data_IF_290618182844
#
_entry.id   IF_290618182844
#
_cell.length_a   1.000
_cell.length_b   1.000
_cell.length_c   1.000
_cell.angle_alpha   90.00
_cell.angle_beta   90.00
_cell.angle_gamma   90.00
#
_symmetry.space_group_name_H-M   'P 1'
#
loop_
_entity.id
_entity.type
_entity.pdbx_description
1 polymer ?
#
# COMPACT_ATOMS: atom_id res chain seq x y z
N UNK A 1 -4.17 -70.00 45.41
CA UNK A 1 -3.66 -69.62 44.11
C UNK A 1 -4.48 -68.13 43.50
N UNK A 2 -4.31 -67.47 44.02
CA UNK A 2 -4.82 -65.60 44.37
C UNK A 2 -5.00 -64.88 43.25
N UNK A 3 -6.40 -64.49 43.16
CA UNK A 3 -6.94 -63.70 41.86
C UNK A 3 -6.40 -62.40 41.84
N UNK A 4 -6.26 -61.65 41.17
CA UNK A 4 -6.23 -60.40 40.67
C UNK A 4 -6.89 -60.15 39.55
N UNK A 5 -8.17 -59.48 39.18
CA UNK A 5 -8.66 -58.76 38.13
C UNK A 5 -8.19 -57.73 37.67
N UNK A 6 -7.77 -57.11 37.05
CA UNK A 6 -7.40 -55.33 37.10
C UNK A 6 -8.27 -54.96 36.19
N UNK A 7 -9.63 -54.80 36.36
CA UNK A 7 -10.87 -53.98 35.81
C UNK A 7 -10.31 -52.03 35.36
N UNK A 8 -10.55 -52.25 34.34
CA UNK A 8 -9.57 -50.74 33.75
C UNK A 8 -10.98 -49.94 34.01
N UNK A 9 -11.35 -48.89 34.37
CA UNK A 9 -12.45 -48.32 34.50
C UNK A 9 -12.40 -47.27 33.65
N UNK A 10 -13.04 -47.17 32.79
CA UNK A 10 -12.91 -45.88 31.17
C UNK A 10 -13.88 -44.91 31.50
N UNK A 11 -13.62 -43.79 32.42
CA UNK A 11 -14.60 -42.89 32.80
C UNK A 11 -14.72 -41.84 31.60
N UNK A 12 -15.83 -41.86 30.81
CA UNK A 12 -16.12 -40.97 30.12
C UNK A 12 -16.85 -39.64 30.78
N UNK A 13 -15.87 -38.60 30.56
CA UNK A 13 -16.20 -37.27 30.90
C UNK A 13 -17.30 -37.04 30.00
N UNK A 14 -18.57 -36.98 29.67
CA UNK A 14 -19.75 -35.72 29.40
C UNK A 14 -19.62 -34.14 29.84
N UNK A 15 -18.60 -33.50 28.99
CA UNK A 15 -19.08 -32.28 29.57
C UNK A 15 -20.65 -32.00 29.11
N UNK A 16 -21.57 -31.69 29.55
CA UNK A 16 -22.64 -31.19 29.74
C UNK A 16 -22.47 -29.40 29.41
N UNK A 17 -22.75 -29.17 27.96
CA UNK A 17 -22.71 -28.14 27.44
C UNK A 17 -24.29 -27.62 27.91
N UNK A 18 -24.27 -26.72 29.35
CA UNK A 18 -25.54 -25.86 29.25
C UNK A 18 -26.31 -24.85 28.19
N UNK A 19 -26.86 -25.45 27.32
CA UNK A 19 -27.80 -24.67 26.13
C UNK A 19 -28.46 -23.84 26.91
N UNK A 20 -28.38 -22.71 27.54
CA UNK A 20 -28.97 -21.01 27.67
C UNK A 20 -29.77 -21.22 27.29
N UNK A 21 -31.07 -21.40 27.09
CA UNK A 21 -32.46 -20.79 25.96
C UNK A 21 -32.05 -19.52 25.77
N UNK A 22 -31.35 -19.27 24.48
CA UNK A 22 -31.91 -18.30 23.69
C UNK A 22 -33.01 -17.82 23.35
N UNK A 23 -33.85 -16.99 24.19
CA UNK A 23 -34.95 -16.34 23.83
C UNK A 23 -34.63 -15.15 23.20
N UNK A 24 -34.97 -15.78 21.83
CA UNK A 24 -35.14 -14.50 20.66
C UNK A 24 -36.25 -13.85 20.77
N UNK A 25 -36.50 -12.55 21.74
CA UNK A 25 -37.65 -11.96 21.55
C UNK A 25 -37.98 -11.37 20.41
N UNK A 26 -39.14 -11.97 19.35
CA UNK A 26 -40.02 -11.76 17.98
C UNK A 26 -39.38 -9.88 18.15
N UNK A 27 -38.69 -9.79 17.23
CA UNK A 27 -38.56 -8.72 16.86
C UNK A 27 -39.94 -8.26 16.12
N UNK A 28 -40.94 -7.11 16.64
CA UNK A 28 -41.69 -6.61 15.83
C UNK A 28 -41.46 -6.20 14.65
N UNK A 29 -41.68 -7.30 13.48
CA UNK A 29 -42.00 -6.75 12.35
C UNK A 29 -42.64 -5.19 11.95
N UNK A 30 -43.45 -4.90 12.48
CA UNK A 30 -44.20 -3.56 12.63
C UNK A 30 -43.71 -2.54 12.48
N UNK A 31 -42.35 -1.94 12.74
CA UNK A 31 -41.63 -1.05 12.63
C UNK A 31 -40.13 -0.97 12.12
N UNK A 32 -39.80 -1.23 11.13
CA UNK A 32 -39.15 -1.23 10.02
C UNK A 32 -39.71 0.10 8.98
N UNK A 33 -40.10 1.36 9.33
CA UNK A 33 -40.62 2.06 8.26
C UNK A 33 -39.33 3.09 8.33
N UNK A 34 -38.67 2.56 8.02
CA UNK A 34 -37.26 3.55 7.34
C UNK A 34 -35.70 2.72 6.34
N UNK A 35 -36.47 1.91 5.92
CA UNK A 35 -35.50 1.64 4.73
C UNK A 35 -36.38 2.15 3.64
N UNK A 36 -35.59 3.35 3.30
CA UNK A 36 -35.39 4.12 1.99
C UNK A 36 -35.34 2.91 1.33
N UNK A 37 -36.27 2.46 0.29
CA UNK A 37 -35.90 2.01 -1.15
C UNK A 37 -34.68 1.70 -1.58
N UNK A 38 -33.63 1.31 -1.77
CA UNK A 38 -32.28 1.13 -2.79
C UNK A 38 -32.70 2.01 -3.86
N UNK A 39 -32.60 2.89 -4.01
CA UNK A 39 -33.16 3.52 -5.14
C UNK A 39 -31.78 2.41 -6.41
N UNK A 40 -32.65 2.19 -7.26
CA UNK A 40 -31.84 1.29 -8.30
C UNK A 40 -30.56 3.10 -8.77
N UNK A 41 -29.19 2.46 -8.70
CA UNK A 41 -28.62 3.72 -9.21
C UNK A 41 -28.76 4.20 -10.07
N UNK A 42 -29.07 5.55 -10.59
CA UNK A 42 -29.42 6.35 -11.54
C UNK A 42 -28.94 6.44 -12.82
N UNK A 43 -29.05 5.14 -13.57
CA UNK A 43 -28.00 5.68 -14.63
C UNK A 43 -27.46 6.64 -15.51
N UNK A 44 -28.54 8.32 -15.23
CA UNK A 44 -28.12 9.16 -15.83
C UNK A 44 -27.29 9.91 -14.80
N UNK A 45 -27.13 9.69 -13.52
CA UNK A 45 -25.62 9.93 -13.15
C UNK A 45 -24.45 9.48 -13.43
N UNK A 46 -23.71 10.30 -14.63
CA UNK A 46 -22.70 9.95 -15.20
C UNK A 46 -21.35 9.72 -13.79
N UNK A 47 -20.83 8.28 -13.73
CA UNK A 47 -20.04 7.63 -12.65
C UNK A 47 -19.25 8.75 -12.83
N UNK A 48 -18.57 9.35 -11.53
CA UNK A 48 -18.02 10.28 -11.61
C UNK A 48 -16.26 9.97 -11.96
N UNK A 49 -16.00 10.53 -12.85
CA UNK A 49 -14.53 10.40 -13.52
C UNK A 49 -13.60 10.41 -13.13
N UNK A 50 -13.64 10.79 -11.53
CA UNK A 50 -12.85 11.75 -10.32
C UNK A 50 -12.08 10.26 -10.12
N UNK A 51 -10.97 10.81 -9.82
CA UNK A 51 -10.02 9.79 -9.06
C UNK A 51 -8.40 9.72 -8.04
N UNK A 52 -8.50 9.22 -6.67
CA UNK A 52 -7.44 10.42 -6.68
C UNK A 52 -6.70 8.89 -5.94
N UNK A 53 -4.74 8.89 -6.81
CA UNK A 53 -3.93 7.85 -7.43
C UNK A 53 -3.04 8.25 -6.21
N UNK A 54 -2.51 7.41 -5.04
CA UNK A 54 -1.19 7.53 -4.32
C UNK A 54 -0.28 6.19 -4.86
N UNK A 55 0.59 6.85 -5.41
CA UNK A 55 1.65 6.11 -5.52
C UNK A 55 2.60 5.81 -4.92
N UNK A 56 2.61 4.68 -3.81
CA UNK A 56 3.93 3.94 -3.01
C UNK A 56 5.03 3.34 -3.65
N UNK A 57 6.00 3.76 -3.32
CA UNK A 57 7.12 2.66 -4.65
C UNK A 57 7.56 2.80 -3.20
N UNK A 58 9.09 1.86 -3.68
CA UNK A 58 9.98 1.04 -2.92
C UNK A 58 10.86 1.98 -3.09
N UNK A 59 11.27 2.34 -2.21
CA UNK A 59 12.88 2.97 -2.26
C UNK A 59 14.00 2.31 -1.54
N UNK A 60 13.80 1.49 -1.38
CA UNK A 60 15.29 -0.02 -1.36
C UNK A 60 16.34 0.18 -2.79
N UNK A 61 17.66 0.04 -2.30
CA UNK A 61 18.49 -0.04 -3.16
C UNK A 61 18.24 -1.62 -4.06
N UNK A 62 17.43 -2.96 -3.81
CA UNK A 62 17.15 -3.44 -4.64
C UNK A 62 16.41 -2.76 -5.36
N UNK A 63 15.66 -1.95 -5.65
CA UNK A 63 14.88 -1.60 -6.90
C UNK A 63 15.17 -0.40 -7.56
N UNK A 64 16.42 -0.02 -7.22
CA UNK A 64 17.79 0.53 -8.44
C UNK A 64 17.08 0.74 -9.83
N UNK A 65 17.56 -0.46 -10.60
CA UNK A 65 17.42 -1.42 -12.00
C UNK A 65 15.65 -0.54 -12.25
N UNK A 66 14.67 -1.19 -11.04
CA UNK A 66 13.23 -1.19 -11.43
C UNK A 66 13.12 0.20 -11.41
N UNK A 67 13.40 0.87 -10.86
CA UNK A 67 13.04 2.46 -11.25
C UNK A 67 12.86 3.14 -12.32
N UNK A 68 14.47 2.61 -13.13
CA UNK A 68 14.05 3.38 -14.84
C UNK A 68 13.54 2.65 -15.46
N UNK A 69 12.92 1.40 -15.44
CA UNK A 69 11.79 0.63 -15.88
C UNK A 69 10.45 1.41 -15.92
N UNK A 70 10.34 1.77 -14.29
CA UNK A 70 9.22 2.17 -13.82
C UNK A 70 8.83 3.10 -14.66
N UNK A 71 10.04 4.29 -14.84
CA UNK A 71 10.28 6.13 -14.73
C UNK A 71 9.14 5.90 -16.35
N UNK A 72 9.87 4.73 -17.18
CA UNK A 72 9.43 4.87 -18.65
C UNK A 72 7.93 4.41 -18.72
N UNK A 73 7.59 3.25 -17.66
CA UNK A 73 5.57 2.75 -17.93
C UNK A 73 5.24 3.91 -17.44
N UNK A 74 5.15 4.24 -16.15
CA UNK A 74 4.63 5.30 -15.90
C UNK A 74 4.23 6.76 -16.84
N UNK A 75 5.35 7.05 -17.75
CA UNK A 75 4.55 7.99 -18.61
C UNK A 75 3.79 7.45 -19.75
N UNK A 76 3.20 5.97 -19.94
CA UNK A 76 2.03 5.28 -20.25
C UNK A 76 0.59 5.53 -19.36
N UNK A 77 0.88 5.25 -18.43
CA UNK A 77 -0.13 5.83 -17.17
C UNK A 77 -1.04 6.78 -17.06
N UNK A 78 -0.28 7.98 -17.25
CA UNK A 78 -0.87 8.96 -17.24
C UNK A 78 -1.43 9.67 -19.08
N UNK A 79 -0.81 9.23 -19.77
CA UNK A 79 -1.56 9.62 -21.38
C UNK A 79 -3.05 8.67 -21.06
N UNK A 80 -2.93 7.59 -20.55
CA UNK A 80 -3.84 6.83 -20.51
C UNK A 80 -5.29 6.96 -19.85
N UNK A 81 -4.98 7.33 -18.64
CA UNK A 81 -6.00 8.16 -17.61
C UNK A 81 -6.29 9.72 -18.17
N UNK A 82 -5.73 10.07 -18.73
CA UNK A 82 -6.18 11.59 -19.91
C UNK A 82 -6.58 11.01 -21.27
N UNK A 83 -6.62 10.09 -21.78
CA UNK A 83 -7.71 9.82 -23.10
C UNK A 83 -8.72 8.84 -22.73
N UNK A 84 -9.41 8.38 -21.41
CA UNK A 84 -10.26 8.20 -20.96
C UNK A 84 -10.77 9.17 -20.23
N UNK A 85 -10.69 10.10 -20.47
CA UNK A 85 -11.30 11.80 -19.40
C UNK A 85 -11.39 11.85 -18.22
N UNK A 86 -10.69 10.81 -17.46
CA UNK A 86 -10.28 10.52 -15.99
C UNK A 86 -9.89 12.25 -15.35
N UNK A 87 -10.47 12.44 -14.58
CA UNK A 87 -9.76 13.80 -13.42
C UNK A 87 -9.29 13.42 -12.18
N UNK A 88 -8.15 12.81 -12.79
CA UNK A 88 -7.46 12.53 -11.20
C UNK A 88 -6.34 13.46 -10.71
N UNK A 89 -6.34 12.82 -9.31
CA UNK A 89 -5.32 13.48 -8.79
C UNK A 89 -3.85 12.53 -8.70
N UNK A 90 -2.44 12.74 -8.47
CA UNK A 90 -1.64 11.49 -8.07
C UNK A 90 -0.71 12.75 -7.26
N UNK A 91 -0.51 11.64 -6.30
CA UNK A 91 0.91 11.89 -5.57
C UNK A 91 1.90 10.57 -5.52
N UNK A 92 3.26 10.41 -4.73
CA UNK A 92 3.91 9.44 -4.63
C UNK A 92 4.14 9.85 -2.99
N UNK A 93 4.62 8.81 -2.67
CA UNK A 93 5.19 8.50 -1.25
C UNK A 93 5.93 7.40 -1.20
N UNK A 94 6.78 6.72 -0.47
CA UNK A 94 7.92 5.58 0.02
C UNK A 94 7.69 4.99 0.74
N UNK A 95 7.43 3.49 0.42
CA UNK A 95 7.32 2.14 1.24
C UNK A 95 8.14 2.08 3.06
N UNK A 96 8.92 3.28 3.19
CA UNK A 96 9.98 3.32 4.55
C UNK A 96 8.30 4.45 5.20
N UNK A 97 7.91 3.45 6.52
CA UNK A 97 6.87 4.08 6.93
C UNK A 97 7.44 4.96 8.55
N UNK A 98 8.67 5.05 8.51
CA UNK A 98 9.79 6.18 9.55
C UNK A 98 9.55 7.47 8.76
N UNK A 99 8.71 8.35 9.94
CA UNK A 99 8.99 10.05 9.94
C UNK A 99 10.38 10.20 10.08
N UNK A 100 10.91 11.12 9.42
CA UNK A 100 11.78 11.90 9.88
C UNK A 100 11.60 12.48 10.82
N UNK A 101 12.64 12.27 11.81
CA UNK A 101 12.11 12.60 13.07
C UNK A 101 13.58 13.67 13.11
N UNK A 102 13.63 14.73 13.27
CA UNK A 102 14.06 16.27 13.19
C UNK A 102 14.88 16.32 14.27
N UNK A 103 15.16 15.42 15.73
CA UNK A 103 15.34 15.53 16.70
C UNK A 103 16.65 14.80 16.75
N UNK A 104 16.70 13.67 16.45
CA UNK A 104 17.97 13.14 16.40
C UNK A 104 18.44 13.02 14.84
N UNK A 105 19.80 14.23 14.67
CA UNK A 105 20.29 14.31 13.26
C UNK A 105 20.94 13.64 12.99
N UNK A 106 21.19 12.42 13.89
CA UNK A 106 21.97 11.05 13.66
C UNK A 106 20.94 10.18 12.64
N UNK A 107 19.44 10.69 12.58
CA UNK A 107 18.98 9.31 11.42
C UNK A 107 19.02 10.31 10.39
N UNK A 108 19.27 9.80 9.55
CA UNK A 108 19.41 9.88 8.12
C UNK A 108 17.54 9.64 7.80
N UNK A 109 16.97 10.91 6.97
CA UNK A 109 15.37 10.49 7.12
C UNK A 109 15.43 9.71 5.45
N UNK A 110 15.20 8.40 5.77
CA UNK A 110 15.35 7.25 4.86
C UNK A 110 13.64 7.44 4.38
N UNK A 111 12.67 7.79 5.27
CA UNK A 111 11.62 7.76 4.95
C UNK A 111 10.69 9.07 5.16
N UNK A 112 9.47 8.58 4.41
CA UNK A 112 8.10 9.97 4.20
C UNK A 112 7.36 9.41 5.62
N UNK A 113 7.13 8.18 5.67
CA UNK A 113 5.82 8.36 6.65
C UNK A 113 5.16 8.31 6.48
N UNK A 114 4.36 8.08 5.00
CA UNK A 114 3.41 8.30 4.55
C UNK A 114 3.07 9.23 4.39
N UNK A 115 4.26 10.77 4.48
CA UNK A 115 3.95 12.10 3.70
C UNK A 115 4.44 12.30 1.96
N UNK A 116 3.61 12.78 1.60
CA UNK A 116 3.81 13.07 -0.14
C UNK A 116 4.81 13.50 -0.56
N UNK A 117 6.02 12.95 -1.25
CA UNK A 117 7.26 13.87 -2.07
C UNK A 117 6.43 15.13 -2.19
N UNK A 118 6.93 16.53 -2.26
CA UNK A 118 6.46 17.82 -2.73
C UNK A 118 7.64 17.68 -4.04
N UNK A 119 6.78 18.46 -4.83
CA UNK A 119 7.93 18.63 -6.26
C UNK A 119 7.11 19.64 -6.58
N UNK A 120 8.03 21.36 -6.59
CA UNK A 120 7.95 22.67 -6.77
C UNK A 120 6.63 23.18 -5.90
N UNK A 121 6.87 22.83 -4.34
CA UNK A 121 5.84 23.66 -3.70
C UNK A 121 4.54 23.00 -3.58
N UNK A 122 4.20 21.55 -4.56
CA UNK A 122 2.97 20.91 -4.68
C UNK A 122 2.88 19.06 -4.55
N UNK A 123 2.33 19.17 -3.90
CA UNK A 123 1.80 17.62 -3.50
C UNK A 123 1.24 16.92 -3.98
N UNK A 124 0.73 17.27 -5.23
CA UNK A 124 0.30 15.80 -5.79
C UNK A 124 0.20 16.83 -7.64
N UNK A 125 -0.02 16.19 -8.62
CA UNK A 125 -0.26 16.10 -10.37
C UNK A 125 -2.36 16.21 -10.62
N UNK A 126 -2.18 16.54 -10.71
CA UNK A 126 -3.83 16.50 -11.58
C UNK A 126 -4.14 16.24 -12.98
N UNK A 127 -5.33 16.02 -13.82
CA UNK A 127 -5.39 16.19 -14.71
C UNK A 127 -4.98 17.07 -15.89
N UNK A 128 -4.92 18.20 -15.21
CA UNK A 128 -4.91 19.74 -15.78
C UNK A 128 -3.54 20.52 -15.07
N UNK A 129 -2.88 19.68 -14.60
CA UNK A 129 -1.26 20.05 -14.36
C UNK A 129 -0.66 19.65 -15.86
N UNK A 130 0.33 20.76 -15.93
CA UNK A 130 1.31 21.33 -17.30
C UNK A 130 2.26 20.04 -17.34
N UNK A 131 2.56 19.42 -17.96
CA UNK A 131 3.22 18.12 -17.48
C UNK A 131 3.19 17.21 -16.47
N UNK A 132 2.28 16.83 -16.28
CA UNK A 132 2.19 15.80 -14.61
C UNK A 132 2.84 14.58 -14.77
N UNK A 133 3.69 13.94 -15.78
CA UNK A 133 4.39 13.17 -16.06
C UNK A 133 5.73 13.13 -15.50
N UNK A 134 6.49 14.62 -15.76
CA UNK A 134 8.03 14.94 -15.55
C UNK A 134 7.71 15.17 -13.88
N UNK A 135 6.68 15.71 -13.39
CA UNK A 135 6.66 15.96 -12.06
C UNK A 135 6.12 14.91 -11.44
N UNK A 136 5.60 13.88 -11.45
CA UNK A 136 5.27 12.20 -11.20
C UNK A 136 7.31 11.53 -11.16
N UNK A 137 7.76 11.71 -12.33
CA UNK A 137 8.55 10.91 -12.37
C UNK A 137 10.12 12.06 -11.62
N UNK A 138 10.03 12.86 -11.19
CA UNK A 138 11.29 13.91 -10.59
C UNK A 138 10.13 13.41 -8.89
N UNK A 139 9.52 13.05 -8.88
CA UNK A 139 8.83 12.77 -7.19
C UNK A 139 9.47 11.12 -6.83
N UNK A 140 9.76 10.63 -7.97
CA UNK A 140 10.18 9.01 -7.80
C UNK A 140 11.85 9.43 -8.33
N UNK A 141 12.69 10.10 -8.42
CA UNK A 141 13.71 10.31 -8.42
C UNK A 141 14.11 10.68 -7.14
N UNK A 142 13.56 11.85 -6.44
CA UNK A 142 13.66 11.99 -5.42
C UNK A 142 13.41 11.24 -4.14
N UNK A 143 12.38 10.34 -4.86
CA UNK A 143 12.32 9.23 -3.67
C UNK A 143 13.40 8.10 -3.46
N UNK A 144 14.18 8.01 -4.19
CA UNK A 144 15.30 7.36 -4.29
C UNK A 144 16.11 8.20 -3.98
N UNK A 145 16.96 9.54 -3.90
CA UNK A 145 17.44 10.68 -3.44
C UNK A 145 16.95 11.13 -2.09
N UNK A 146 16.11 11.23 -1.24
CA UNK A 146 15.76 11.16 0.08
C UNK A 146 16.39 9.83 0.66
N UNK A 147 16.38 8.67 0.19
CA UNK A 147 16.80 7.82 0.89
C UNK A 147 18.45 7.80 1.21
N UNK A 148 19.43 8.98 0.24
CA UNK A 148 20.34 8.98 0.61
C UNK A 148 20.79 10.23 1.28
N UNK A 149 20.12 10.86 2.01
CA UNK A 149 19.87 11.85 2.41
C UNK A 149 21.23 12.58 2.67
N UNK A 150 21.54 13.78 2.43
CA UNK A 150 22.98 14.28 2.61
C UNK A 150 23.66 14.26 4.16
N UNK A 151 24.25 12.86 4.42
CA UNK A 151 24.88 12.83 5.92
C UNK A 151 26.15 14.23 5.57
N UNK A 152 25.49 15.48 6.56
CA UNK A 152 26.73 16.08 6.69
C UNK A 152 27.60 15.86 7.34
N UNK A 153 28.09 14.49 6.97
CA UNK A 153 29.16 13.81 7.89
C UNK A 153 30.06 14.99 8.21
N UNK A 154 29.85 15.28 9.31
CA UNK A 154 31.07 15.91 10.01
C UNK A 154 32.39 15.03 10.05
N UNK A 155 33.37 15.72 9.56
CA UNK A 155 34.55 15.03 9.79
C UNK A 155 35.54 14.28 9.92
N UNK A 156 34.73 13.68 11.27
CA UNK A 156 35.13 12.87 12.53
C UNK A 156 35.15 11.85 12.72
N UNK A 157 33.92 11.11 12.11
CA UNK A 157 33.74 9.34 12.11
C UNK A 157 34.31 9.05 11.15
N UNK A 158 35.36 7.94 11.67
CA UNK A 158 36.25 7.60 11.16
C UNK A 158 36.22 6.37 10.38
N UNK A 159 34.81 6.06 9.96
CA UNK A 159 34.21 4.44 9.65
C UNK A 159 33.96 4.27 8.55
N UNK A 160 33.23 5.83 7.59
CA UNK A 160 33.42 5.33 6.26
C UNK A 160 34.07 5.72 5.31
N UNK A 161 35.14 5.25 4.82
CA UNK A 161 36.33 5.49 3.97
C UNK A 161 35.50 5.05 2.67
N UNK A 162 34.09 5.18 2.18
CA UNK A 162 33.52 4.66 0.73
C UNK A 162 32.39 5.52 0.36
N UNK A 163 32.39 6.85 0.36
CA UNK A 163 31.52 8.08 0.00
C UNK A 163 31.28 7.39 -1.30
N UNK A 164 31.49 6.67 -2.51
CA UNK A 164 31.31 5.76 -3.67
C UNK A 164 30.36 4.92 -3.65
N UNK A 165 29.98 4.48 -2.21
CA UNK A 165 29.06 3.05 -2.48
C UNK A 165 27.51 3.75 -2.13
N UNK A 166 26.94 3.28 -2.83
CA UNK A 166 25.58 3.21 -3.52
C UNK A 166 24.46 3.02 -2.10
N UNK A 167 24.94 1.50 -2.26
CA UNK A 167 24.69 0.71 -0.84
C UNK A 167 23.74 1.55 0.67
N UNK A 168 24.69 2.91 0.69
CA UNK A 168 24.33 3.53 2.18
C UNK A 168 22.76 3.95 1.62
N UNK A 169 22.63 4.18 0.50
CA UNK A 169 21.01 4.74 0.10
C UNK A 169 19.56 3.68 0.24
N UNK A 170 19.97 2.37 0.88
CA UNK A 170 18.68 1.48 0.78
C UNK A 170 18.13 2.08 2.36
N UNK A 171 16.68 1.72 2.01
CA UNK A 171 15.86 1.14 3.29
C UNK A 171 16.01 -0.31 3.49
N UNK A 172 15.51 -1.06 4.51
CA UNK A 172 15.22 -2.37 4.82
C UNK A 172 13.65 -2.58 5.83
N UNK A 173 13.01 -1.04 5.64
CA UNK A 173 11.95 -0.97 6.15
C UNK A 173 10.56 -0.79 6.04
N UNK A 174 10.05 -1.57 4.91
CA UNK A 174 9.39 -1.37 3.99
C UNK A 174 8.11 -2.01 4.30
N UNK A 175 7.01 -0.90 4.63
CA UNK A 175 5.67 -0.87 5.29
C UNK A 175 4.68 -0.78 4.33
N UNK A 176 4.77 -0.83 2.94
CA UNK A 176 3.63 -0.26 1.92
C UNK A 176 1.98 0.21 2.67
N UNK A 177 1.47 -1.02 3.49
CA UNK A 177 0.08 -0.68 3.95
C UNK A 177 0.33 -0.04 5.21
N UNK A 178 1.13 0.30 5.70
CA UNK A 178 1.42 1.29 7.09
C UNK A 178 1.60 2.54 6.35
N UNK A 179 1.86 3.22 5.46
CA UNK A 179 2.25 4.38 4.97
C UNK A 179 1.24 5.18 4.44
N UNK A 180 0.27 3.56 3.78
CA UNK A 180 -0.69 4.02 3.42
C UNK A 180 -1.70 4.85 4.37
N UNK A 181 -1.83 3.90 5.67
CA UNK A 181 -2.43 4.59 6.24
C UNK A 181 -1.89 5.35 6.50
N UNK A 182 -0.79 5.90 7.45
CA UNK A 182 0.00 7.52 8.05
C UNK A 182 -0.58 8.58 6.74
N UNK A 183 -0.62 7.97 5.42
CA UNK A 183 -0.60 8.89 4.89
C UNK A 183 -2.29 9.48 5.20
N UNK A 184 -3.51 8.61 4.91
CA UNK A 184 -4.31 9.17 5.53
C UNK A 184 -4.54 9.48 6.59
N UNK A 185 -3.99 9.33 8.22
CA UNK A 185 -3.93 9.92 8.92
C UNK A 185 -3.13 11.84 8.69
N UNK A 186 -2.22 11.56 7.51
CA UNK A 186 -2.14 13.30 7.10
C UNK A 186 -2.82 13.91 6.51
N UNK A 187 -3.74 13.51 5.86
CA UNK A 187 -4.77 14.25 5.25
C UNK A 187 -5.34 15.46 5.45
N UNK A 188 -5.14 16.26 6.58
CA UNK A 188 -5.83 17.45 6.67
C UNK A 188 -4.10 18.16 7.70
N UNK A 189 -3.07 17.82 7.31
CA UNK A 189 -1.46 17.78 7.48
C UNK A 189 -0.65 18.47 6.51
N UNK A 190 -0.19 17.60 6.34
CA UNK A 190 1.11 16.93 5.46
C UNK A 190 0.45 16.94 3.77
N UNK A 191 -0.18 16.21 4.12
CA UNK A 191 -1.16 15.58 2.63
C UNK A 191 -2.13 16.63 2.11
N UNK A 192 -2.55 17.61 3.17
CA UNK A 192 -3.50 18.57 2.86
C UNK A 192 -4.21 18.66 1.34
N UNK A 193 -5.16 18.98 1.24
CA UNK A 193 -5.53 18.85 -0.50
C UNK A 193 -5.42 18.16 -1.36
N UNK A 194 -4.77 16.88 -1.07
CA UNK A 194 -4.82 16.27 -2.19
C UNK A 194 -6.21 15.52 -2.04
N UNK A 195 -6.51 14.39 -1.00
CA UNK A 195 -8.04 13.37 -0.56
C UNK A 195 -9.03 14.47 -1.61
N UNK A 196 -10.12 14.07 -2.22
CA UNK A 196 -11.14 15.10 -2.62
C UNK A 196 -12.23 14.16 -1.87
N UNK A 197 -13.01 14.94 -1.70
CA UNK A 197 -14.06 14.27 -1.12
C UNK A 197 -15.34 13.65 -1.61
N UNK A 198 -15.66 12.13 -1.52
CA UNK A 198 -16.57 11.13 -2.13
C UNK A 198 -15.74 10.80 -3.00
N UNK A 199 -14.30 11.08 -3.54
CA UNK A 199 -13.80 10.23 -4.92
C UNK A 199 -13.01 9.16 -4.39
N UNK A 200 -13.07 8.48 -5.02
CA UNK A 200 -12.73 6.84 -4.69
C UNK A 200 -10.66 7.17 -4.77
N UNK A 201 -10.11 6.58 -3.34
CA UNK A 201 -8.70 6.15 -3.52
C UNK A 201 -8.24 5.44 -4.06
N UNK A 202 -7.50 5.34 -4.97
CA UNK A 202 -6.77 4.42 -5.42
C UNK A 202 -4.94 4.18 -4.53
N UNK A 203 -4.27 3.13 -3.93
CA UNK A 203 -3.36 3.19 -3.81
C UNK A 203 -2.58 1.85 -4.92
N UNK A 204 -1.45 2.81 -5.77
CA UNK A 204 -0.49 1.70 -6.44
C UNK A 204 1.06 1.59 -5.54
N UNK A 205 0.99 0.25 -5.18
CA UNK A 205 2.02 -0.20 -4.44
C UNK A 205 2.88 -0.75 -5.63
N UNK A 206 4.13 -0.30 -5.96
CA UNK A 206 5.15 -1.01 -6.18
C UNK A 206 6.46 -1.42 -5.18
N UNK A 207 6.72 -2.13 -5.80
CA UNK A 207 7.53 -2.69 -4.71
C UNK A 207 8.26 -4.40 -4.91
N UNK A 208 9.37 -4.35 -5.08
CA UNK A 208 10.01 -5.83 -4.53
C UNK A 208 10.61 -6.73 -3.05
N UNK A 209 9.66 -5.91 -1.97
CA UNK A 209 10.09 -6.44 -0.70
C UNK A 209 8.58 -6.76 -0.34
N UNK A 210 7.98 -7.36 0.47
CA UNK A 210 6.98 -7.64 1.14
C UNK A 210 6.48 -6.89 2.18
N UNK A 211 6.70 -7.19 3.53
CA UNK A 211 6.20 -6.72 5.15
C UNK A 211 7.59 -6.41 6.11
N UNK A 212 8.75 -6.02 5.69
CA UNK A 212 9.67 -6.21 5.97
C UNK A 212 10.10 -6.04 7.93
N UNK A 213 8.88 -5.40 8.46
CA UNK A 213 8.97 -5.32 9.38
C UNK A 213 8.99 -6.60 10.70
N UNK A 214 10.10 -6.84 11.33
CA UNK A 214 10.15 -8.29 12.26
C UNK A 214 8.84 -8.29 12.94
N UNK A 215 8.57 -6.99 13.32
CA UNK A 215 6.70 -7.80 13.90
C UNK A 215 5.73 -7.41 13.89
N UNK A 216 5.49 -7.30 11.93
CA UNK A 216 4.37 -7.32 11.32
C UNK A 216 5.03 -8.82 10.49
N UNK A 217 5.10 -9.13 10.91
CA UNK A 217 5.18 -11.11 10.05
C UNK A 217 3.62 -11.65 10.09
N UNK A 218 3.24 -11.18 11.08
CA UNK A 218 1.60 -11.99 11.83
C UNK A 218 0.97 -10.78 11.27
N UNK A 219 0.71 -9.70 10.86
CA UNK A 219 0.05 -8.48 10.53
C UNK A 219 -1.41 -9.25 9.65
N UNK A 220 -2.68 -9.12 10.18
CA UNK A 220 -4.07 -9.41 9.80
C UNK A 220 -4.55 -8.35 8.60
N UNK A 221 -3.63 -8.64 6.78
CA UNK A 221 -3.99 -7.75 6.58
C UNK A 221 -5.87 -7.27 6.36
N UNK A 222 -6.56 -7.82 6.02
CA UNK A 222 -8.00 -7.83 6.81
C UNK A 222 -8.49 -6.90 7.94
N UNK A 223 -8.23 -6.97 8.81
CA UNK A 223 -7.99 -5.57 10.33
C UNK A 223 -7.00 -4.52 9.10
N UNK A 224 -6.62 -4.24 8.78
CA UNK A 224 -5.76 -3.22 8.16
C UNK A 224 -6.35 -2.61 6.96
N UNK A 225 -6.89 -3.27 6.21
CA UNK A 225 -7.81 -3.16 5.21
C UNK A 225 -9.04 -2.05 5.62
N UNK A 226 -9.90 -2.86 6.90
CA UNK A 226 -10.43 -2.54 7.39
C UNK A 226 -10.06 -1.21 8.02
N UNK A 227 -9.12 -0.73 9.09
CA UNK A 227 -8.74 0.15 8.87
C UNK A 227 -8.48 1.78 8.60
N UNK A 228 -8.28 1.07 6.77
CA UNK A 228 -7.83 2.18 5.71
C UNK A 228 -9.56 2.25 5.40
N UNK A 229 -10.25 1.73 4.95
CA UNK A 229 -11.53 2.21 5.17
C UNK A 229 -12.43 2.62 6.13
N UNK A 230 -12.02 2.43 7.25
CA UNK A 230 -12.94 3.49 8.20
C UNK A 230 -12.49 4.66 7.89
N UNK A 231 -11.09 4.96 7.49
CA UNK A 231 -10.83 6.63 7.44
C UNK A 231 -11.31 6.92 5.24
N UNK A 232 -11.11 5.86 4.37
CA UNK A 232 -11.08 6.02 3.08
C UNK A 232 -12.23 4.84 2.76
N UNK A 233 -14.02 5.06 2.66
CA UNK A 233 -14.63 4.07 2.68
C UNK A 233 -14.21 3.62 1.19
N UNK A 234 -14.26 4.10 0.31
CA UNK A 234 -13.71 4.51 -1.34
C UNK A 234 -12.53 4.12 -1.96
N UNK A 235 -12.04 3.02 -0.91
CA UNK A 235 -10.33 2.22 -1.41
C UNK A 235 -10.21 0.97 -1.87
N UNK A 236 -9.18 1.26 -2.94
CA UNK A 236 -8.70 -0.15 -3.39
C UNK A 236 -7.07 0.32 -3.23
N UNK A 237 -6.60 -0.76 -3.18
CA UNK A 237 -5.03 -1.05 -3.57
C UNK A 237 -4.95 -2.29 -4.94
N UNK A 238 -3.73 -1.58 -5.83
CA UNK A 238 -3.11 -2.50 -6.83
C UNK A 238 -1.56 -2.58 -6.94
N UNK A 239 -1.52 -3.59 -7.32
CA UNK A 239 0.30 -3.69 -7.49
C UNK A 239 0.45 -3.85 -8.80
N UNK A 240 2.47 -3.71 -8.57
CA UNK A 240 3.43 -3.64 -9.29
C UNK A 240 4.10 -4.73 -8.76
N UNK A 241 4.23 -5.91 -8.21
CA UNK A 241 4.69 -6.85 -6.79
C UNK A 241 6.09 -7.72 -7.76
N UNK A 242 6.77 -7.80 -6.69
CA UNK A 242 7.35 -9.10 -6.58
C UNK A 242 6.39 -10.30 -6.70
N UNK A 243 6.67 -11.59 -7.38
CA UNK A 243 5.88 -12.36 -7.45
C UNK A 243 6.29 -13.84 -7.35
N UNK A 244 5.93 -14.62 -7.31
CA UNK A 244 6.17 -16.00 -7.34
C UNK A 244 6.65 -16.33 -8.46
N UNK A 245 7.44 -16.80 -8.81
CA UNK A 245 8.31 -17.17 -10.34
C UNK A 245 9.16 -16.17 -11.02
N UNK A 246 9.23 -14.82 -10.37
CA UNK A 246 9.93 -13.58 -10.75
C UNK A 246 11.34 -13.92 -10.57
N UNK A 247 11.85 -14.70 -9.66
CA UNK A 247 13.34 -14.72 -9.44
C UNK A 247 13.53 -15.44 -10.90
N UNK A 248 12.84 -16.56 -11.42
CA UNK A 248 13.80 -16.85 -12.70
C UNK A 248 13.35 -16.07 -13.69
N UNK A 249 12.51 -14.83 -13.88
CA UNK A 249 11.81 -14.39 -15.03
C UNK A 249 13.01 -12.78 -14.90
N UNK A 250 13.22 -11.94 -14.06
CA UNK A 250 13.40 -10.72 -13.60
C UNK A 250 15.30 -10.80 -14.05
N UNK A 251 16.07 -11.70 -13.01
CA UNK A 251 17.47 -11.87 -13.15
C UNK A 251 17.59 -12.87 -12.38
N UNK A 252 18.57 -14.11 -12.91
CA UNK A 252 18.67 -14.84 -11.71
C UNK A 252 19.37 -14.57 -10.76
N UNK A 253 20.01 -13.23 -10.26
CA UNK A 253 20.33 -12.70 -8.96
C UNK A 253 19.75 -11.93 -8.76
N UNK A 254 18.57 -11.69 -8.61
CA UNK A 254 17.67 -11.26 -7.95
C UNK A 254 17.40 -11.70 -5.91
N UNK A 255 17.60 -10.69 -5.62
CA UNK A 255 17.39 -11.11 -3.47
C UNK A 255 16.07 -10.56 -3.49
N UNK A 256 15.15 -10.52 -4.29
CA UNK A 256 14.12 -9.58 -3.96
C UNK A 256 13.21 -10.64 -2.42
N UNK A 257 11.70 -10.09 -1.94
CA UNK A 257 11.47 -11.19 -1.27
C UNK A 257 10.12 -11.05 -2.56
N UNK A 258 9.24 -12.13 -2.29
CA UNK A 258 7.65 -12.50 -3.05
C UNK A 258 6.83 -11.61 -2.16
N UNK A 259 6.36 -10.81 -2.17
CA UNK A 259 5.11 -9.79 -1.60
C UNK A 259 4.36 -10.29 -1.29
N UNK A 260 4.24 -12.18 -0.19
CA UNK A 260 2.70 -12.50 -0.18
C UNK A 260 1.59 -11.81 0.38
N UNK A 261 1.74 -10.74 1.86
CA UNK A 261 0.99 -9.85 2.44
C UNK A 261 0.75 -8.65 1.54
N UNK A 262 0.90 -8.22 0.68
CA UNK A 262 0.94 -7.14 -0.25
C UNK A 262 0.28 -7.30 -1.30
N UNK A 263 0.15 -8.84 -2.06
CA UNK A 263 -0.63 -9.42 -2.79
C UNK A 263 -2.14 -9.80 -1.85
N UNK A 264 -1.74 -10.34 -0.35
CA UNK A 264 -3.14 -10.72 -0.26
C UNK A 264 -4.37 -9.28 -0.03
N UNK A 265 -3.10 -7.82 0.33
CA UNK A 265 -4.05 -7.11 0.89
C UNK A 265 -4.58 -6.27 -0.26
N UNK A 266 -4.06 -6.27 -1.95
CA UNK A 266 -4.55 -5.40 -2.96
C UNK A 266 -5.56 -6.71 -3.19
N UNK A 267 -5.52 -8.26 -2.79
CA UNK A 267 -6.83 -9.08 -3.30
C UNK A 267 -7.98 -8.61 -2.63
N UNK A 268 -7.50 -8.71 -1.15
CA UNK A 268 -8.96 -7.95 -0.14
C UNK A 268 -9.52 -6.62 -0.13
N UNK A 269 -8.88 -5.64 -1.12
CA UNK A 269 -9.43 -4.56 -1.70
C UNK A 269 -9.92 -4.84 -2.70
N UNK A 270 -9.95 -5.94 -3.42
CA UNK A 270 -10.46 -5.83 -4.69
C UNK A 270 -9.96 -5.20 -5.74
N UNK A 271 -8.70 -5.01 -5.23
CA UNK A 271 -7.81 -4.78 -6.76
C UNK A 271 -6.94 -5.64 -7.30
N UNK A 272 -6.47 -5.59 -8.14
CA UNK A 272 -5.40 -6.65 -9.13
C UNK A 272 -3.61 -6.18 -8.70
N UNK A 273 -3.05 -7.05 -9.32
CA UNK A 273 -1.42 -6.77 -9.43
C UNK A 273 -0.79 -7.50 -10.44
N UNK A 274 0.38 -6.62 -10.79
CA UNK A 274 0.95 -7.34 -12.02
C UNK A 274 2.78 -7.79 -11.65
N UNK A 275 3.21 -8.45 -12.08
CA UNK A 275 4.50 -8.92 -11.55
C UNK A 275 5.73 -7.55 -12.11
N UNK A 276 6.19 -7.21 -10.94
CA UNK A 276 7.45 -5.98 -11.50
C UNK A 276 8.22 -6.44 -12.54
N UNK A 277 8.24 -7.80 -12.98
CA UNK A 277 9.24 -8.06 -14.33
C UNK A 277 8.57 -8.19 -15.23
N UNK A 278 7.47 -8.25 -15.46
CA UNK A 278 6.55 -7.35 -16.62
C UNK A 278 6.78 -6.90 -17.50
N UNK A 279 7.19 -7.04 -18.85
CA UNK A 279 7.82 -5.84 -20.06
C UNK A 279 6.90 -4.90 -20.02
N UNK A 280 5.71 -4.83 -19.64
CA UNK A 280 5.15 -3.63 -19.51
C UNK A 280 3.93 -3.50 -18.06
N UNK A 281 3.52 -1.96 -17.37
CA UNK A 281 2.51 -2.22 -17.08
C UNK A 281 1.22 -1.71 -17.61
N UNK A 282 1.17 -2.13 -18.72
CA UNK A 282 -0.16 -1.27 -19.37
C UNK A 282 -0.92 -1.92 -18.62
N UNK A 283 -1.25 -3.07 -18.68
CA UNK A 283 -2.90 -3.79 -18.50
C UNK A 283 -2.92 -3.70 -16.86
N UNK A 284 -1.95 -3.17 -15.73
CA UNK A 284 -2.79 -3.05 -14.55
C UNK A 284 -3.19 -1.22 -14.40
N UNK A 285 -2.44 -0.17 -15.44
CA UNK A 285 -3.35 0.96 -15.74
C UNK A 285 -4.35 0.96 -16.60
N UNK A 286 -4.53 0.05 -17.62
CA UNK A 286 -6.05 -0.10 -18.11
C UNK A 286 -7.03 -0.46 -17.12
N UNK A 287 -6.68 -1.75 -16.16
CA UNK A 287 -7.61 -2.59 -15.01
C UNK A 287 -8.26 -0.91 -14.21
N UNK A 288 -7.29 -0.01 -13.39
CA UNK A 288 -7.51 1.26 -12.44
C UNK A 288 -8.21 2.16 -13.53
N UNK A 289 -7.55 2.14 -14.72
CA UNK A 289 -8.91 3.00 -15.65
C UNK A 289 -9.87 2.40 -16.48
N UNK A 290 -10.17 1.06 -16.25
CA UNK A 290 -11.81 0.42 -16.38
C UNK A 290 -12.64 0.41 -15.06
N UNK A 291 -12.11 0.09 -14.07
CA UNK A 291 -12.45 0.19 -12.47
C UNK A 291 -13.35 1.64 -12.10
N UNK A 292 -12.97 2.75 -12.85
CA UNK A 292 -13.58 4.25 -12.42
C UNK A 292 -13.76 5.04 -14.22
#
# INVERSE_FOLDING_TARGET
MTIFKTLLLLTLCFATINCSKITFSAIDEDNITGSEPHQPADPSNPVSKKLDILIVIDNSSSMLQEHSVIHDKLLGFNRKLKSKGLDYRMAVTTTDAREVNSLTKLQTPRGFGGKVISFKGKNFVSSSTYNPEELVLASLDRSLEASCGTADLDDNDYWLEDESDPEICSTDYEEPVKVIKQFLKQKDTANSGFLRSGVPLVALIITDEDIESFDDKNMNMSQQLASIKILKSNFKAYGIIAQEGDIARCNANWSGNVSQKVEEFISLSGGKHNSICDANYVSIFEQIAKDY
#
